data_IF_053102549616
#
_entry.id   IF_053102549616
#
_cell.length_a   1.000
_cell.length_b   1.000
_cell.length_c   1.000
_cell.angle_alpha   90.00
_cell.angle_beta   90.00
_cell.angle_gamma   90.00
#
_symmetry.space_group_name_H-M   'P 1'
#
loop_
_entity.id
_entity.type
_entity.pdbx_description
1 polymer ?
#
# COMPACT_ATOMS: atom_id res chain seq x y z
N UNK A 1 15.78 -1.39 7.75
CA UNK A 1 14.09 -1.60 6.95
C UNK A 1 13.59 -0.36 7.20
N UNK A 2 12.62 -0.23 6.40
CA UNK A 2 12.08 1.18 6.42
C UNK A 2 11.17 1.42 7.65
N UNK A 3 11.47 2.43 7.71
CA UNK A 3 10.39 3.25 8.84
C UNK A 3 9.03 3.22 8.60
N UNK A 4 8.54 2.16 10.19
CA UNK A 4 6.88 2.04 9.62
C UNK A 4 6.18 2.89 10.14
N UNK A 5 5.21 3.18 8.95
CA UNK A 5 4.14 4.43 9.03
C UNK A 5 3.37 4.54 9.96
N UNK A 6 2.61 5.55 10.87
CA UNK A 6 1.56 5.28 11.27
C UNK A 6 0.20 6.11 10.69
N UNK A 7 -0.66 6.01 11.30
CA UNK A 7 -1.82 7.27 11.31
C UNK A 7 -1.14 8.14 10.93
N UNK A 8 -0.82 8.49 11.83
CA UNK A 8 -0.36 10.29 12.86
C UNK A 8 1.08 10.63 11.37
N UNK A 9 1.62 9.80 10.76
CA UNK A 9 2.37 10.15 9.65
C UNK A 9 1.65 10.30 8.23
N UNK A 10 0.36 10.08 8.16
CA UNK A 10 -0.06 10.47 6.76
C UNK A 10 -0.70 11.52 7.35
N UNK A 11 -1.30 11.75 8.45
CA UNK A 11 -1.74 13.41 8.49
C UNK A 11 -1.05 14.37 8.45
N UNK A 12 0.56 14.05 9.09
CA UNK A 12 1.55 15.02 8.66
C UNK A 12 1.92 15.52 7.47
N UNK A 13 2.45 14.29 6.17
CA UNK A 13 2.59 14.10 5.15
C UNK A 13 1.87 14.97 4.24
N UNK A 14 -0.11 14.85 4.69
CA UNK A 14 -0.98 15.96 3.91
C UNK A 14 -0.76 17.34 4.68
N UNK A 15 -0.26 17.80 6.00
CA UNK A 15 -0.06 18.99 6.22
C UNK A 15 0.92 19.80 5.44
N UNK A 16 2.31 18.58 4.94
CA UNK A 16 3.19 18.69 4.39
C UNK A 16 3.46 19.09 3.10
N UNK A 17 1.87 19.01 2.57
CA UNK A 17 1.68 19.14 1.13
C UNK A 17 2.72 17.45 0.23
N UNK A 18 2.93 16.85 1.21
CA UNK A 18 3.47 15.64 0.49
C UNK A 18 3.06 14.36 0.39
N UNK A 19 3.13 14.09 -1.04
CA UNK A 19 2.00 12.98 -1.26
C UNK A 19 2.47 11.42 -1.02
N UNK A 20 1.43 11.01 -0.80
CA UNK A 20 1.49 9.58 0.09
C UNK A 20 1.05 8.56 -1.60
N UNK A 21 1.87 7.30 -1.43
CA UNK A 21 1.93 6.49 -2.51
C UNK A 21 1.11 5.12 -2.14
N UNK A 22 0.41 4.64 -2.36
CA UNK A 22 -0.57 3.59 -2.05
C UNK A 22 -0.41 2.76 -3.82
N UNK A 23 -0.37 1.28 -2.95
CA UNK A 23 0.01 0.08 -3.83
C UNK A 23 -1.36 -1.23 -2.81
N UNK A 24 -1.95 -1.69 -4.28
CA UNK A 24 -2.37 -2.74 -3.96
C UNK A 24 -1.86 -4.23 -3.72
N UNK A 25 -1.75 -4.75 -2.86
CA UNK A 25 -0.91 -6.48 -2.50
C UNK A 25 -1.45 -7.62 -1.80
N UNK A 26 -1.32 -8.40 -2.70
CA UNK A 26 -2.13 -9.81 -1.58
C UNK A 26 -1.87 -10.53 -1.01
N UNK A 27 -0.05 -10.93 -1.54
CA UNK A 27 0.59 -11.94 -1.03
C UNK A 27 1.87 -11.34 -0.39
N UNK A 28 2.53 -12.17 0.17
CA UNK A 28 4.05 -11.93 0.85
C UNK A 28 5.39 -11.27 -0.14
N UNK A 29 5.40 -12.13 -1.24
CA UNK A 29 6.52 -11.55 -1.92
C UNK A 29 6.11 -10.03 -2.63
N UNK A 30 4.90 -10.12 -3.21
CA UNK A 30 4.90 -8.78 -3.78
C UNK A 30 4.76 -7.48 -2.48
N UNK A 31 4.06 -7.98 -1.26
CA UNK A 31 4.55 -6.70 -0.27
C UNK A 31 5.79 -6.44 0.13
N UNK A 32 6.67 -7.77 -0.06
CA UNK A 32 8.14 -7.44 0.42
C UNK A 32 8.49 -6.43 -0.68
N UNK A 33 8.62 -6.55 -2.27
CA UNK A 33 8.72 -5.65 -3.06
C UNK A 33 8.20 -4.20 -2.69
N UNK A 34 6.85 -4.42 -2.56
CA UNK A 34 6.36 -3.17 -1.93
C UNK A 34 6.80 -1.83 -1.26
N UNK A 35 7.64 -2.84 0.22
CA UNK A 35 8.48 -2.27 0.97
C UNK A 35 9.46 -1.62 0.33
N UNK A 36 10.60 -2.88 -0.02
CA UNK A 36 11.37 -2.36 -0.85
C UNK A 36 11.33 -1.13 -1.85
N UNK A 37 10.16 -1.17 -2.79
CA UNK A 37 10.11 0.12 -3.62
C UNK A 37 9.93 1.26 -3.00
N UNK A 38 9.97 1.63 -1.57
CA UNK A 38 9.22 2.53 -0.59
C UNK A 38 8.14 2.88 -0.35
N UNK A 39 6.63 2.18 -0.40
CA UNK A 39 5.76 2.65 -0.58
C UNK A 39 5.04 3.29 0.58
N UNK A 40 4.20 3.97 0.97
CA UNK A 40 3.61 4.27 2.57
C UNK A 40 2.94 3.44 2.63
N UNK A 41 1.62 3.03 2.05
CA UNK A 41 0.79 2.07 2.13
C UNK A 41 0.78 0.90 1.33
N UNK A 42 0.22 -0.37 2.37
CA UNK A 42 -0.44 -1.78 1.19
C UNK A 42 -1.61 -1.85 1.53
N UNK A 43 -2.48 -1.56 0.47
CA UNK A 43 -4.39 -2.31 0.48
C UNK A 43 -4.19 -3.26 0.02
N UNK A 44 -4.85 -4.61 0.78
CA UNK A 44 -5.65 -5.48 0.87
C UNK A 44 -6.89 -5.30 0.92
N UNK A 45 -7.06 -4.80 -0.84
CA UNK A 45 -8.53 -4.75 -1.28
C UNK A 45 -9.21 -5.85 -1.79
N UNK A 46 -10.82 -5.35 -2.08
CA UNK A 46 -11.58 -6.49 -2.51
C UNK A 46 -11.26 -6.74 -4.12
N UNK A 47 -10.50 -6.08 -4.75
CA UNK A 47 -9.87 -5.81 -6.12
C UNK A 47 -8.96 -7.02 -6.32
N UNK A 48 -8.21 -7.45 -5.07
CA UNK A 48 -7.84 -9.20 -5.22
C UNK A 48 -9.37 -10.27 -5.87
N UNK A 49 -10.73 -10.10 -5.96
CA UNK A 49 -11.16 -11.13 -6.69
C UNK A 49 -11.39 -10.94 -7.92
N UNK A 50 -10.97 -9.74 -8.69
CA UNK A 50 -11.06 -9.28 -10.37
C UNK A 50 -9.21 -10.13 -10.16
N UNK A 51 -8.25 -9.55 -9.90
CA UNK A 51 -7.36 -9.27 -10.21
C UNK A 51 -6.23 -10.74 -9.73
N UNK A 52 -7.01 -11.59 -8.67
CA UNK A 52 -6.35 -12.86 -8.57
C UNK A 52 -7.24 -13.74 -8.33
N UNK A 53 -8.53 -14.11 -8.48
CA UNK A 53 -9.62 -14.78 -8.50
C UNK A 53 -9.98 -14.95 -9.89
N UNK A 54 -10.31 -13.80 -10.25
CA UNK A 54 -10.95 -13.66 -12.10
C UNK A 54 -12.61 -13.71 -11.69
N UNK A 55 -12.92 -12.85 -10.56
CA UNK A 55 -14.31 -12.78 -10.69
C UNK A 55 -14.70 -11.44 -11.22
N UNK A 56 -15.68 -11.28 -12.47
CA UNK A 56 -16.23 -10.57 -12.83
C UNK A 56 -16.87 -8.85 -11.75
N UNK A 57 -16.37 -8.07 -12.20
CA UNK A 57 -16.12 -6.71 -11.93
C UNK A 57 -17.69 -6.14 -11.70
#
# INVERSE_FOLDING_TARGET
>A
MAKKKAIHDFYKMKENSEKVTWLTSYDFPTAQFAEAAGLDMILVGDSLGMCVYGYKG
#
